data_IF_904852635797
#
_entry.id   IF_904852635797
#
_cell.length_a   1.000
_cell.length_b   1.000
_cell.length_c   1.000
_cell.angle_alpha   90.00
_cell.angle_beta   90.00
_cell.angle_gamma   90.00
#
_symmetry.space_group_name_H-M   'P 1'
#
loop_
_entity.id
_entity.type
_entity.pdbx_description
1 polymer ?
#
# COMPACT_ATOMS: atom_id res chain seq x y z
N UNK A 1 4.10 12.02 16.34
CA UNK A 1 2.69 12.48 15.70
C UNK A 1 2.03 11.57 14.42
N UNK A 2 1.17 10.68 14.78
CA UNK A 2 1.31 9.48 13.70
C UNK A 2 0.88 10.24 12.26
N UNK A 3 1.39 9.68 11.54
CA UNK A 3 1.17 10.36 9.94
C UNK A 3 0.49 9.45 9.50
N UNK A 4 -0.90 9.91 8.32
CA UNK A 4 -1.73 9.43 8.22
C UNK A 4 -1.55 8.39 6.95
N UNK A 5 -1.07 6.93 7.22
CA UNK A 5 -0.70 6.44 5.85
C UNK A 5 -1.33 6.10 5.06
N UNK A 6 -2.49 6.32 5.39
CA UNK A 6 -3.88 5.97 4.31
C UNK A 6 -4.14 7.07 3.37
N UNK A 7 -3.91 6.55 2.37
CA UNK A 7 -3.93 7.09 0.70
C UNK A 7 -5.86 7.17 0.20
N UNK A 8 -6.28 5.94 0.08
CA UNK A 8 -7.41 5.81 -0.63
C UNK A 8 -8.09 4.22 0.55
N UNK A 9 -9.59 4.55 0.43
CA UNK A 9 -10.54 3.20 1.14
C UNK A 9 -11.17 3.12 -0.08
N UNK A 10 -11.70 1.62 -0.10
CA UNK A 10 -12.77 1.27 -0.59
C UNK A 10 -13.53 0.31 0.41
N UNK A 11 -14.85 0.47 0.55
CA UNK A 11 -15.75 -0.82 0.75
C UNK A 11 -15.48 -2.04 -0.21
N UNK A 12 -15.15 -3.05 -0.19
CA UNK A 12 -14.73 -4.35 -0.78
C UNK A 12 -16.54 -4.69 -1.05
N UNK A 13 -16.93 -4.98 0.12
CA UNK A 13 -18.27 -5.59 0.16
C UNK A 13 -18.78 -5.77 1.26
N UNK A 14 -20.24 -5.20 1.65
CA UNK A 14 -21.08 -5.20 3.25
C UNK A 14 -20.09 -4.01 4.53
N UNK A 15 -19.25 -4.80 5.40
CA UNK A 15 -19.04 -4.19 6.53
C UNK A 15 -17.20 -4.82 6.19
N UNK A 16 -16.84 -4.95 5.07
CA UNK A 16 -15.31 -5.32 4.72
C UNK A 16 -14.99 -4.22 3.43
N UNK A 17 -13.84 -3.98 4.27
CA UNK A 17 -13.43 -2.55 3.74
C UNK A 17 -11.33 -3.02 3.34
N UNK A 18 -11.19 -2.05 2.90
CA UNK A 18 -9.72 -2.27 2.13
C UNK A 18 -8.97 -0.42 2.52
N UNK A 19 -7.83 -0.75 3.13
CA UNK A 19 -7.15 0.59 3.09
C UNK A 19 -5.50 0.22 2.13
N UNK A 20 -5.67 1.30 1.40
CA UNK A 20 -4.22 1.76 0.77
C UNK A 20 -3.42 2.95 1.34
N UNK A 21 -1.86 1.90 1.79
CA UNK A 21 -1.11 2.87 3.12
C UNK A 21 -0.07 3.14 1.63
N UNK A 22 0.61 4.43 2.04
CA UNK A 22 1.76 4.55 1.24
C UNK A 22 2.72 4.72 2.73
N UNK A 23 3.87 4.22 3.00
CA UNK A 23 4.67 5.17 3.88
C UNK A 23 6.08 4.70 4.04
N UNK A 24 7.14 5.14 4.55
CA UNK A 24 8.21 4.97 4.75
C UNK A 24 8.66 4.10 5.80
N UNK A 25 9.81 3.36 5.91
CA UNK A 25 9.70 2.22 6.62
C UNK A 25 11.32 2.21 7.09
N UNK A 26 12.01 2.49 7.76
CA UNK A 26 13.44 2.81 8.20
C UNK A 26 14.05 1.26 8.66
N UNK A 27 13.42 0.02 7.79
CA UNK A 27 13.92 -1.65 8.27
C UNK A 27 14.09 -1.59 9.36
N UNK A 28 14.21 -3.15 9.28
CA UNK A 28 14.47 -3.83 10.57
C UNK A 28 14.11 -4.86 10.21
N UNK A 29 14.04 -5.82 11.44
CA UNK A 29 13.63 -7.60 11.61
C UNK A 29 11.84 -7.64 11.42
N UNK A 30 11.83 -8.40 10.21
CA UNK A 30 10.58 -9.03 10.37
C UNK A 30 10.56 -9.99 11.36
N UNK A 31 9.13 -9.53 12.52
CA UNK A 31 9.43 -11.09 13.84
C UNK A 31 8.50 -12.26 13.22
N UNK A 32 8.04 -12.63 11.93
CA UNK A 32 7.85 -13.72 11.37
C UNK A 32 8.79 -14.72 10.75
N UNK A 33 9.66 -13.65 9.75
CA UNK A 33 10.35 -14.84 9.11
C UNK A 33 12.03 -14.71 9.93
N UNK A 34 11.93 -13.67 10.99
CA UNK A 34 13.27 -13.20 11.24
C UNK A 34 14.42 -12.32 9.66
N UNK A 35 13.71 -12.07 8.76
CA UNK A 35 14.28 -11.98 7.59
C UNK A 35 14.73 -10.18 7.85
N UNK A 36 15.89 -9.65 7.42
CA UNK A 36 16.17 -8.10 7.48
C UNK A 36 15.03 -7.65 6.19
N UNK A 37 13.85 -7.11 6.61
CA UNK A 37 13.23 -6.15 5.92
C UNK A 37 14.09 -4.40 5.61
N UNK A 38 14.03 -4.61 4.51
CA UNK A 38 15.06 -3.40 3.67
C UNK A 38 14.35 -1.91 3.82
N UNK A 39 15.05 -0.73 3.98
CA UNK A 39 14.61 0.35 4.50
C UNK A 39 13.70 1.31 2.97
N UNK A 40 13.16 1.39 2.65
CA UNK A 40 12.46 2.24 1.96
C UNK A 40 10.93 3.15 2.13
N UNK A 41 10.17 3.10 0.47
CA UNK A 41 8.82 3.30 0.67
C UNK A 41 8.07 1.62 0.64
N UNK A 42 6.74 1.93 1.36
CA UNK A 42 6.25 0.53 1.54
C UNK A 42 4.65 0.75 0.77
N UNK A 43 4.25 0.50 0.28
CA UNK A 43 2.92 0.20 -0.19
C UNK A 43 2.30 -0.97 0.68
N UNK A 44 1.09 -0.69 1.28
CA UNK A 44 0.61 -1.87 1.78
C UNK A 44 -1.30 -1.51 1.46
N UNK A 45 -1.49 -2.88 1.48
CA UNK A 45 -3.10 -3.13 1.72
C UNK A 45 -3.86 -3.54 2.34
N UNK A 46 -4.38 -3.08 3.11
CA UNK A 46 -5.39 -3.45 4.48
C UNK A 46 -6.92 -3.96 4.35
N UNK A 47 -6.79 -5.15 4.48
CA UNK A 47 -8.62 -5.72 4.63
C UNK A 47 -8.96 -5.92 5.91
N UNK A 48 -9.56 -5.07 6.51
CA UNK A 48 -10.88 -5.07 7.72
C UNK A 48 -12.33 -5.20 7.59
N UNK A 49 -13.07 -6.11 9.19
CA UNK A 49 -14.09 -5.47 9.12
C UNK A 49 -14.57 -4.96 9.63
N UNK A 50 -15.55 -4.07 9.47
CA UNK A 50 -16.23 -2.94 10.30
C UNK A 50 -17.39 -3.45 10.73
N UNK A 51 -17.15 -3.55 12.50
CA UNK A 51 -18.29 -3.96 13.10
C UNK A 51 -18.72 -2.06 13.72
N UNK A 52 -19.90 -1.95 12.89
CA UNK A 52 -20.82 -1.03 13.80
C UNK A 52 -21.23 0.21 12.47
N UNK A 53 -21.33 1.29 13.50
CA UNK A 53 -21.10 2.35 12.60
C UNK A 53 -20.21 3.39 12.26
N UNK A 54 -19.93 4.04 11.43
CA UNK A 54 -18.43 5.10 11.26
C UNK A 54 -17.92 5.62 12.28
N UNK A 55 -19.12 6.44 13.29
CA UNK A 55 -18.35 6.83 14.69
C UNK A 55 -18.28 6.01 15.65
N UNK A 56 -18.11 4.97 15.46
CA UNK A 56 -18.07 3.90 16.93
C UNK A 56 -17.68 2.61 16.15
N UNK A 57 -16.42 2.87 15.23
CA UNK A 57 -15.97 1.09 14.71
C UNK A 57 -15.02 0.51 15.66
N UNK A 58 -15.24 -0.62 15.48
CA UNK A 58 -14.19 -1.94 16.01
C UNK A 58 -13.57 -2.74 14.83
N UNK A 59 -12.25 -2.03 14.52
CA UNK A 59 -11.68 -2.60 13.29
C UNK A 59 -11.24 -4.33 13.78
N UNK A 60 -11.81 -5.33 13.13
CA UNK A 60 -11.49 -6.82 12.83
C UNK A 60 -10.27 -6.94 11.87
N UNK A 61 -9.41 -7.09 11.82
CA UNK A 61 -8.01 -7.73 10.85
C UNK A 61 -8.12 -9.15 11.00
N UNK A 62 -8.12 -9.49 9.36
CA UNK A 62 -7.88 -11.24 9.64
C UNK A 62 -7.09 -11.41 8.65
N UNK A 63 -5.86 -12.68 8.92
CA UNK A 63 -4.81 -13.06 8.67
C UNK A 63 -5.19 -13.58 7.00
N UNK A 64 -4.01 -13.54 5.66
CA UNK A 64 -4.02 -14.55 4.73
C UNK A 64 -5.48 -13.91 3.67
N UNK A 65 -6.23 -12.83 3.75
CA UNK A 65 -6.56 -12.52 3.09
C UNK A 65 -5.91 -11.94 1.59
N UNK A 66 -6.82 -12.46 0.47
CA UNK A 66 -6.15 -12.11 -1.22
C UNK A 66 -5.89 -10.52 -1.08
N UNK A 67 -4.78 -9.51 -1.86
CA UNK A 67 -4.39 -8.63 -1.96
C UNK A 67 -4.13 -7.79 -0.46
N UNK A 68 -4.01 -8.67 0.74
CA UNK A 68 -3.79 -7.67 1.91
C UNK A 68 -2.07 -8.00 1.94
N UNK A 69 -1.39 -7.12 2.91
CA UNK A 69 0.10 -6.97 2.72
C UNK A 69 0.54 -5.95 2.49
N UNK A 70 2.18 -5.80 2.49
CA UNK A 70 2.82 -4.81 1.98
C UNK A 70 4.07 -5.48 0.61
N UNK A 71 4.39 -4.39 -0.26
CA UNK A 71 5.26 -4.37 -1.20
C UNK A 71 6.15 -3.09 -1.11
N UNK A 72 7.45 -3.52 -0.99
CA UNK A 72 8.14 -2.47 -0.90
C UNK A 72 8.55 -1.80 -2.47
N UNK A 73 8.03 -0.89 -2.73
CA UNK A 73 8.14 0.29 -3.83
C UNK A 73 9.34 1.13 -4.36
N UNK A 74 10.02 1.30 -3.39
CA UNK A 74 11.39 2.02 -3.43
C UNK A 74 12.12 1.92 -2.64
N UNK A 75 13.10 1.43 -2.59
CA UNK A 75 14.46 0.98 -1.93
C UNK A 75 15.04 2.52 -1.91
N UNK A 76 15.44 2.84 0.04
CA UNK A 76 15.98 3.92 0.32
C UNK A 76 17.08 3.62 1.22
N UNK A 77 17.94 4.27 1.68
CA UNK A 77 18.76 3.71 2.74
C UNK A 77 18.44 5.26 3.77
N UNK A 78 17.73 6.63 3.09
CA UNK A 78 17.33 7.62 4.31
C UNK A 78 15.94 7.92 3.47
N UNK A 79 15.15 8.63 4.17
CA UNK A 79 13.82 8.73 4.46
C UNK A 79 13.79 9.85 2.76
N UNK A 80 12.90 10.11 2.19
CA UNK A 80 13.36 10.98 1.30
C UNK A 80 11.42 11.20 0.77
N UNK A 81 11.07 12.64 1.51
CA UNK A 81 9.61 12.97 1.10
C UNK A 81 8.96 13.01 -0.26
N UNK A 82 9.86 13.36 -0.91
CA UNK A 82 10.15 13.92 -2.98
C UNK A 82 9.26 12.43 -3.34
N UNK A 83 10.35 10.88 -2.97
CA UNK A 83 9.50 9.92 -3.20
C UNK A 83 8.14 9.19 -2.56
N UNK A 84 8.27 9.86 -1.56
CA UNK A 84 7.18 9.34 -0.88
C UNK A 84 5.59 10.03 -1.29
N UNK A 85 5.80 11.06 -1.69
CA UNK A 85 5.00 11.96 -2.25
C UNK A 85 4.47 11.13 -3.67
N UNK A 86 5.77 11.11 -4.51
CA UNK A 86 5.33 10.75 -5.97
C UNK A 86 4.75 9.09 -5.63
N UNK A 87 4.98 8.36 -5.02
CA UNK A 87 4.42 7.03 -4.49
C UNK A 87 2.94 7.29 -4.24
N UNK A 88 2.65 7.83 -3.50
CA UNK A 88 0.91 8.27 -2.83
C UNK A 88 0.24 8.66 -4.05
N UNK A 89 0.83 10.14 -5.01
CA UNK A 89 0.18 10.51 -5.62
C UNK A 89 -0.22 9.50 -6.97
N UNK A 90 0.94 8.41 -7.43
CA UNK A 90 0.44 7.72 -8.36
C UNK A 90 -0.59 6.13 -7.48
N UNK A 91 -0.48 6.37 -6.40
CA UNK A 91 -2.18 5.66 -5.53
C UNK A 91 -3.35 6.56 -5.49
N UNK A 92 -2.91 7.54 -5.56
CA UNK A 92 -4.17 8.80 -5.71
C UNK A 92 -4.68 8.94 -7.15
N UNK A 93 -4.32 8.67 -8.12
CA UNK A 93 -4.62 9.23 -9.62
C UNK A 93 -5.37 8.19 -10.10
N UNK A 94 -5.32 7.02 -9.83
CA UNK A 94 -6.05 5.55 -10.13
C UNK A 94 -6.58 4.71 -8.87
N UNK A 95 -7.15 5.13 -7.64
CA UNK A 95 -6.93 4.28 -6.94
C UNK A 95 -7.77 2.62 -6.94
N UNK A 96 -8.81 2.69 -8.31
CA UNK A 96 -9.39 1.61 -8.51
C UNK A 96 -8.73 0.47 -9.46
N UNK A 97 -8.00 0.93 -10.17
CA UNK A 97 -7.01 0.34 -10.85
C UNK A 97 -6.30 -0.61 -10.03
N UNK A 98 -5.00 0.54 -8.76
CA UNK A 98 -4.84 -0.16 -7.38
C UNK A 98 -5.48 -1.52 -7.08
N UNK A 99 -6.89 -0.98 -6.53
CA UNK A 99 -7.65 -1.90 -5.94
C UNK A 99 -8.16 -3.17 -7.01
N UNK A 100 -8.47 -3.14 -8.27
CA UNK A 100 -8.70 -4.08 -9.17
C UNK A 100 -7.55 -4.94 -9.29
N UNK A 101 -5.97 -4.26 -9.55
CA UNK A 101 -4.96 -5.28 -9.76
C UNK A 101 -4.83 -6.28 -8.32
N UNK A 102 -5.05 -5.73 -7.08
CA UNK A 102 -5.16 -6.39 -5.85
C UNK A 102 -5.72 -7.49 -5.79
N UNK A 103 -7.48 -7.19 -5.80
CA UNK A 103 -8.38 -8.45 -6.53
C UNK A 103 -8.00 -9.20 -7.29
N UNK A 104 -7.44 -9.20 -8.60
CA UNK A 104 -6.45 -10.12 -9.30
C UNK A 104 -5.50 -10.91 -8.76
N UNK A 105 -4.51 -9.99 -7.94
CA UNK A 105 -3.34 -11.17 -7.74
C UNK A 105 -2.17 -10.38 -8.06
N UNK A 106 -2.05 -9.60 -9.07
CA UNK A 106 -1.91 -8.88 -9.84
C UNK A 106 -0.50 -7.56 -9.45
N UNK A 107 0.59 -8.63 -8.39
CA UNK A 107 1.08 -7.84 -7.61
C UNK A 107 2.45 -7.13 -8.63
N UNK A 108 3.03 -7.79 -9.43
CA UNK A 108 3.59 -7.85 -10.27
C UNK A 108 3.43 -5.69 -11.00
N UNK A 109 2.41 -6.19 -12.02
CA UNK A 109 1.83 -4.87 -12.32
C UNK A 109 1.73 -3.77 -11.53
N UNK A 110 0.97 -4.26 -10.48
CA UNK A 110 0.61 -3.08 -9.16
C UNK A 110 1.74 -2.67 -8.61
N UNK A 111 2.92 -3.03 -8.52
CA UNK A 111 4.91 -2.93 -8.49
C UNK A 111 5.23 -1.47 -9.54
N UNK A 112 4.97 -2.23 -11.04
CA UNK A 112 5.53 -1.46 -12.10
C UNK A 112 4.38 0.10 -12.26
N UNK A 113 3.68 0.16 -11.50
CA UNK A 113 2.64 1.31 -11.92
C UNK A 113 3.12 2.24 -10.62
N UNK A 114 3.30 1.49 -9.68
CA UNK A 114 3.34 2.37 -8.14
C UNK A 114 5.08 2.99 -7.94
N UNK A 115 6.08 1.79 -8.72
CA UNK A 115 7.60 2.60 -8.48
C UNK A 115 7.48 3.58 -9.91
N UNK A 116 6.67 3.81 -10.83
CA UNK A 116 6.79 4.56 -11.80
C UNK A 116 7.60 3.84 -13.08
N UNK A 117 8.20 2.67 -12.93
CA UNK A 117 8.97 2.28 -14.10
C UNK A 117 8.34 2.57 -15.89
N UNK A 118 7.15 2.48 -15.83
CA UNK A 118 6.64 2.74 -17.36
C UNK A 118 6.55 4.52 -17.58
N UNK A 119 7.18 4.89 -16.80
CA UNK A 119 6.70 6.21 -16.94
C UNK A 119 8.11 7.20 -17.37
N UNK A 120 9.40 6.31 -17.03
CA UNK A 120 10.33 6.57 -17.68
C UNK A 120 10.89 6.10 -19.25
N UNK A 121 9.81 5.44 -20.02
CA UNK A 121 9.42 4.54 -21.30
C UNK A 121 9.32 5.60 -22.05
N UNK A 122 8.05 6.60 -21.40
CA UNK A 122 7.42 7.18 -22.15
C UNK A 122 8.37 8.66 -22.77
N UNK A 123 9.02 9.00 -21.88
CA UNK A 123 9.92 10.78 -21.91
C UNK A 123 11.36 10.58 -22.48
N UNK A 124 11.48 9.39 -23.06
CA UNK A 124 12.70 9.03 -23.95
C UNK A 124 12.38 8.61 -25.30
N UNK A 125 11.23 8.98 -25.91
CA UNK A 125 10.89 8.81 -27.29
C UNK A 125 10.28 10.02 -27.97
#
# INVERSE_FOLDING_TARGET
MAQDKTVHKRNIKDNLWRDLQVYYDKGGTNFWSYEQKPKGIYFASHIYRLNGTEAGNIRTWSTGQKGDGYLLIVLLERYSAKQLRLVRERVEVDPERVHTLLDQGKIKELRQILSGENLDQEKAA
#
